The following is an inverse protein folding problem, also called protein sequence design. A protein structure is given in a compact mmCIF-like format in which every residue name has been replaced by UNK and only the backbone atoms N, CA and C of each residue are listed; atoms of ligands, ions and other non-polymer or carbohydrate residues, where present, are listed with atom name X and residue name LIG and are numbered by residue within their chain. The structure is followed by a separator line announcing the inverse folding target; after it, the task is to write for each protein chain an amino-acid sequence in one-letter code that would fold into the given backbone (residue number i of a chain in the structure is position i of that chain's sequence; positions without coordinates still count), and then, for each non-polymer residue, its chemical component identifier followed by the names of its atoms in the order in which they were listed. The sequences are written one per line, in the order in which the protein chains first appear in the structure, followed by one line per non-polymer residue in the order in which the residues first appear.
data_IF_095719516380
#
_entry.id   IF_095719516380
#
_cell.length_a   1.000
_cell.length_b   1.000
_cell.length_c   1.000
_cell.angle_alpha   90.00
_cell.angle_beta   90.00
_cell.angle_gamma   90.00
#
_symmetry.space_group_name_H-M   'P 1'
#
loop_
_entity.id
_entity.type
_entity.pdbx_description
1 polymer ?
#
# COMPACT_ATOMS: atom_id res chain seq x y z
N UNK A 1 -61.97 32.91 19.50
CA UNK A 1 -60.81 32.95 20.38
C UNK A 1 -59.75 31.65 20.07
N UNK A 2 -59.53 31.22 18.90
CA UNK A 2 -58.35 31.02 19.37
C UNK A 2 -57.63 30.55 20.48
N UNK A 3 -57.18 30.03 21.19
CA UNK A 3 -56.20 29.81 21.95
C UNK A 3 -54.71 30.47 21.34
N UNK A 4 -54.34 31.54 21.63
CA UNK A 4 -52.83 31.93 20.70
C UNK A 4 -51.39 30.76 20.94
N UNK A 5 -51.08 30.32 20.23
CA UNK A 5 -49.97 29.27 20.16
C UNK A 5 -48.74 30.54 20.63
N UNK A 6 -48.05 30.62 21.62
CA UNK A 6 -46.75 30.96 21.58
C UNK A 6 -45.88 30.70 20.81
N UNK A 7 -45.08 31.01 19.92
CA UNK A 7 -44.48 30.14 19.33
C UNK A 7 -43.09 29.87 19.58
N UNK A 8 -42.42 28.34 19.85
CA UNK A 8 -41.49 28.09 20.32
C UNK A 8 -40.45 27.99 19.42
N UNK A 9 -39.52 28.44 20.00
CA UNK A 9 -37.81 28.46 19.14
C UNK A 9 -36.81 27.21 19.64
N UNK A 10 -36.03 26.34 18.82
CA UNK A 10 -35.60 25.51 19.43
C UNK A 10 -34.19 26.08 19.46
N UNK A 11 -33.65 25.74 20.57
CA UNK A 11 -31.67 26.12 20.94
C UNK A 11 -31.39 25.10 21.21
N UNK A 12 -30.17 24.57 20.77
CA UNK A 12 -29.56 23.98 21.17
C UNK A 12 -28.04 24.35 21.71
N UNK A 13 -27.34 23.88 22.91
CA UNK A 13 -26.26 24.35 23.51
C UNK A 13 -25.24 23.04 24.09
N UNK A 14 -23.78 23.04 23.66
CA UNK A 14 -22.74 21.70 23.35
C UNK A 14 -23.00 21.84 25.12
N UNK A 15 -22.68 20.43 25.69
CA UNK A 15 -22.36 20.32 27.30
C UNK A 15 -20.73 21.11 27.56
N UNK A 16 -20.47 21.79 28.73
CA UNK A 16 -19.25 22.78 29.41
C UNK A 16 -19.12 24.11 27.94
N UNK A 17 -20.00 24.35 27.23
CA UNK A 17 -19.68 25.72 26.21
C UNK A 17 -20.52 26.53 26.66
N UNK A 18 -20.60 27.26 26.11
CA UNK A 18 -21.39 28.19 26.22
C UNK A 18 -22.69 28.65 24.95
N UNK A 19 -23.57 29.04 25.91
CA UNK A 19 -24.95 28.87 24.55
C UNK A 19 -25.54 29.95 24.84
N UNK A 20 -26.56 30.69 23.77
CA UNK A 20 -27.04 31.69 23.78
C UNK A 20 -28.52 31.78 23.06
N UNK A 21 -29.11 32.03 24.69
CA UNK A 21 -30.98 31.98 24.40
C UNK A 21 -31.59 33.36 23.78
N UNK A 22 -32.03 33.07 22.57
CA UNK A 22 -31.95 34.16 21.67
C UNK A 22 -33.72 35.15 22.66
N UNK A 23 -33.53 36.57 22.56
CA UNK A 23 -35.12 37.33 23.31
C UNK A 23 -35.12 38.59 22.10
N UNK A 24 -35.91 38.60 21.42
CA UNK A 24 -36.56 40.20 20.65
C UNK A 24 -37.07 40.48 21.76
N UNK A 25 -36.13 42.04 21.73
CA UNK A 25 -36.64 43.07 22.75
C UNK A 25 -36.67 44.24 21.86
N UNK A 26 -37.24 44.18 20.55
CA UNK A 26 -37.32 45.02 19.71
C UNK A 26 -38.68 45.74 20.07
N UNK A 27 -38.72 47.14 20.53
CA UNK A 27 -40.39 47.41 20.17
C UNK A 27 -41.13 47.65 18.85
N UNK A 28 -42.50 47.29 18.88
CA UNK A 28 -43.12 47.90 17.86
C UNK A 28 -43.39 49.26 17.49
N UNK A 29 -43.53 50.42 18.32
CA UNK A 29 -43.28 51.45 18.36
C UNK A 29 -41.87 52.44 18.01
N UNK A 30 -41.54 52.78 16.94
CA UNK A 30 -40.15 53.30 17.44
C UNK A 30 -39.87 53.95 18.20
N UNK A 31 -40.48 55.08 18.66
CA UNK A 31 -40.59 56.13 20.30
C UNK A 31 -40.03 54.96 21.68
N UNK A 32 -40.91 53.84 21.40
CA UNK A 32 -40.73 52.70 22.31
C UNK A 32 -39.76 52.10 22.48
N UNK A 33 -39.48 51.84 24.37
CA UNK A 33 -38.13 51.40 24.34
C UNK A 33 -38.55 50.24 25.27
N UNK A 34 -37.49 48.83 25.65
CA UNK A 34 -37.50 48.26 26.78
C UNK A 34 -37.42 48.49 27.88
N UNK A 35 -38.38 48.27 28.98
CA UNK A 35 -38.89 48.40 30.15
C UNK A 35 -37.96 47.66 31.22
N UNK A 36 -38.33 46.20 30.82
CA UNK A 36 -37.54 45.19 31.84
C UNK A 36 -37.46 43.82 30.52
N UNK A 37 -36.59 42.53 30.77
CA UNK A 37 -36.47 41.41 30.99
C UNK A 37 -36.40 40.61 31.53
N UNK A 38 -37.55 39.58 31.90
CA UNK A 38 -37.31 38.75 32.48
C UNK A 38 -37.45 37.23 32.00
N UNK A 39 -36.89 36.71 32.52
CA UNK A 39 -36.27 34.84 31.82
C UNK A 39 -36.74 34.04 32.95
N UNK A 40 -37.92 33.50 32.65
CA UNK A 40 -38.26 31.81 32.96
C UNK A 40 -38.07 30.46 33.10
N UNK A 41 -37.75 29.64 33.86
CA UNK A 41 -37.68 28.13 33.31
C UNK A 41 -39.27 27.73 33.20
N UNK A 42 -39.85 27.03 32.85
CA UNK A 42 -41.53 26.84 32.42
C UNK A 42 -41.98 26.39 33.83
N UNK A 43 -41.24 25.43 34.09
CA UNK A 43 -41.74 24.65 35.73
C UNK A 43 -41.68 25.35 36.63
N UNK A 44 -41.06 27.01 37.11
CA UNK A 44 -41.18 27.91 37.97
C UNK A 44 -41.74 29.74 37.41
N UNK A 45 -42.66 29.63 38.70
CA UNK A 45 -43.18 31.13 38.59
C UNK A 45 -42.24 32.23 39.20
N UNK A 46 -40.87 31.88 39.53
CA UNK A 46 -39.70 33.04 40.00
C UNK A 46 -39.06 33.11 39.00
N UNK A 47 -38.47 34.18 38.34
CA UNK A 47 -37.89 34.75 37.09
C UNK A 47 -36.47 33.99 37.39
N UNK A 48 -35.66 33.52 36.76
CA UNK A 48 -34.43 33.06 36.95
C UNK A 48 -33.50 33.80 36.57
N UNK A 49 -34.08 34.56 35.44
CA UNK A 49 -32.50 36.30 35.33
C UNK A 49 -33.23 37.27 35.12
N UNK A 50 -33.09 37.99 35.58
CA UNK A 50 -33.89 39.62 35.22
C UNK A 50 -33.09 41.12 35.00
N UNK A 51 -33.00 41.61 33.73
CA UNK A 51 -32.67 42.76 33.24
C UNK A 51 -33.40 44.22 33.29
N UNK A 52 -33.49 44.80 33.80
CA UNK A 52 -33.86 45.92 34.58
C UNK A 52 -33.25 47.04 33.94
N UNK A 53 -34.10 48.20 33.77
CA UNK A 53 -33.42 49.30 33.04
C UNK A 53 -34.41 50.46 33.14
N UNK A 54 -35.20 50.31 33.59
CA UNK A 54 -36.19 51.55 34.64
C UNK A 54 -35.26 52.64 35.50
N UNK A 55 -35.56 53.23 34.97
CA UNK A 55 -34.51 54.95 35.08
C UNK A 55 -33.49 54.97 34.93
N UNK A 56 -32.89 54.31 34.20
CA UNK A 56 -31.60 53.60 33.49
C UNK A 56 -31.38 54.02 31.96
N UNK A 57 -29.98 54.23 31.89
CA UNK A 57 -29.55 53.80 30.50
C UNK A 57 -29.17 52.48 30.58
N UNK A 58 -29.62 51.45 29.06
CA UNK A 58 -29.37 50.35 28.80
C UNK A 58 -27.68 49.46 29.56
N UNK A 59 -26.99 50.72 29.44
CA UNK A 59 -25.39 50.01 29.75
C UNK A 59 -25.56 50.36 31.74
N UNK A 60 -26.15 50.55 32.09
CA UNK A 60 -26.32 50.78 33.55
C UNK A 60 -28.07 49.84 33.97
N UNK A 61 -28.00 48.58 33.40
CA UNK A 61 -29.07 48.06 33.74
C UNK A 61 -28.55 47.14 35.03
N UNK A 62 -29.97 47.05 36.13
CA UNK A 62 -29.52 46.25 37.05
C UNK A 62 -30.12 44.60 36.57
N UNK A 63 -29.17 44.30 36.80
CA UNK A 63 -28.64 42.68 36.69
C UNK A 63 -29.18 41.51 37.89
N UNK A 64 -29.89 40.48 37.83
CA UNK A 64 -29.60 39.39 38.92
C UNK A 64 -29.97 38.22 37.66
N UNK A 65 -28.97 36.79 38.42
CA UNK A 65 -29.73 36.45 38.21
C UNK A 65 -29.51 34.75 39.79
N UNK A 66 -30.45 33.83 39.42
CA UNK A 66 -30.67 32.48 40.14
C UNK A 66 -29.93 31.78 40.73
N UNK A 67 -29.17 31.92 41.77
CA UNK A 67 -27.72 30.86 42.15
C UNK A 67 -28.48 29.45 41.70
N UNK A 68 -30.16 29.27 41.72
CA UNK A 68 -30.57 27.81 41.43
C UNK A 68 -30.72 27.49 39.98
N UNK A 69 -30.48 27.81 39.13
CA UNK A 69 -30.51 28.04 37.48
C UNK A 69 -28.79 28.25 37.14
N UNK A 70 -29.02 29.39 36.56
CA UNK A 70 -27.64 29.83 35.72
C UNK A 70 -26.51 30.23 37.26
N UNK A 71 -26.93 30.78 37.92
CA UNK A 71 -26.24 32.09 38.79
C UNK A 71 -25.18 32.40 38.24
N UNK A 72 -24.08 32.81 38.28
CA UNK A 72 -23.01 33.68 37.69
C UNK A 72 -22.68 33.26 36.62
N UNK A 73 -23.29 32.13 35.81
CA UNK A 73 -22.76 31.86 34.22
C UNK A 73 -23.74 32.59 33.15
N UNK A 74 -24.84 33.20 33.93
CA UNK A 74 -25.71 33.88 32.97
C UNK A 74 -25.21 35.46 32.80
N UNK A 75 -25.13 36.16 31.85
CA UNK A 75 -25.05 37.24 31.05
C UNK A 75 -26.32 37.86 29.88
N UNK A 76 -26.69 39.07 30.42
CA UNK A 76 -27.43 39.28 29.04
C UNK A 76 -27.07 40.04 28.08
N UNK A 77 -26.98 40.35 27.11
CA UNK A 77 -26.58 41.16 26.12
C UNK A 77 -27.83 41.50 25.00
N UNK A 78 -28.08 42.85 25.62
CA UNK A 78 -28.84 44.13 24.98
C UNK A 78 -28.42 44.21 23.66
N UNK A 79 -27.13 44.70 23.17
CA UNK A 79 -27.13 45.35 21.73
C UNK A 79 -27.10 44.21 21.01
N UNK A 80 -27.13 43.09 20.68
CA UNK A 80 -27.51 42.36 19.46
C UNK A 80 -28.67 42.11 19.27
N UNK A 81 -29.29 41.68 17.93
CA UNK A 81 -30.58 41.89 17.38
C UNK A 81 -30.77 40.42 16.77
N UNK A 82 -31.53 39.49 17.12
CA UNK A 82 -31.90 40.29 18.77
C UNK A 82 -31.09 40.00 19.61
N UNK A 83 -31.86 40.33 21.04
CA UNK A 83 -30.61 40.46 22.36
C UNK A 83 -31.08 38.92 22.89
N UNK A 84 -29.63 38.67 23.51
CA UNK A 84 -29.59 37.18 23.84
C UNK A 84 -29.05 37.12 25.34
N UNK A 85 -29.59 36.10 26.10
CA UNK A 85 -28.97 35.39 27.13
C UNK A 85 -27.86 34.69 27.24
N UNK A 86 -26.54 35.11 27.46
CA UNK A 86 -25.64 34.08 27.19
C UNK A 86 -25.42 33.25 28.62
N UNK A 87 -24.97 31.61 28.34
CA UNK A 87 -24.90 31.14 29.72
C UNK A 87 -23.73 29.96 29.38
N UNK A 88 -22.48 30.46 30.56
CA UNK A 88 -21.13 29.72 30.26
C UNK A 88 -21.57 28.33 30.78
N UNK A 89 -20.92 27.38 30.65
CA UNK A 89 -20.27 25.90 31.17
C UNK A 89 -21.73 25.17 31.08
N UNK A 90 -22.19 25.06 29.89
CA UNK A 90 -23.48 24.59 30.01
C UNK A 90 -24.02 22.85 30.83
N UNK A 91 -24.87 22.96 31.32
CA UNK A 91 -25.12 21.60 32.52
C UNK A 91 -26.28 20.61 31.56
N UNK A 92 -26.14 19.56 32.22
CA UNK A 92 -27.55 18.82 31.52
C UNK A 92 -28.79 19.03 31.89
N UNK A 93 -28.61 19.91 33.14
CA UNK A 93 -29.90 20.20 34.27
C UNK A 93 -30.38 21.69 33.48
N UNK A 94 -29.81 22.53 32.38
CA UNK A 94 -29.75 23.28 32.05
C UNK A 94 -31.34 23.27 31.09
N UNK A 95 -31.21 22.39 30.74
CA UNK A 95 -32.35 21.85 29.40
C UNK A 95 -33.45 22.17 29.94
N UNK A 96 -34.49 22.10 29.12
CA UNK A 96 -35.66 22.68 29.36
C UNK A 96 -36.57 24.15 28.75
N UNK A 97 -37.48 23.95 28.61
CA UNK A 97 -38.21 25.53 28.60
C UNK A 97 -38.27 26.63 28.65
N UNK A 98 -37.72 27.43 28.42
CA UNK A 98 -37.74 29.00 29.04
C UNK A 98 -38.71 29.71 28.40
N UNK A 99 -38.82 30.70 29.06
CA UNK A 99 -39.98 31.77 28.75
C UNK A 99 -38.96 33.34 29.15
N UNK A 100 -38.94 34.03 27.95
CA UNK A 100 -38.25 35.01 27.85
C UNK A 100 -39.58 36.41 27.88
N UNK A 101 -40.00 36.98 29.13
CA UNK A 101 -40.90 37.84 29.14
C UNK A 101 -40.32 39.45 28.73
N UNK A 102 -40.70 40.11 27.78
CA UNK A 102 -40.20 41.33 27.89
C UNK A 102 -41.07 42.46 27.81
N UNK A 103 -41.09 43.68 28.56
CA UNK A 103 -41.99 44.66 29.25
C UNK A 103 -41.59 45.59 28.48
N UNK A 104 -42.25 46.55 27.55
CA UNK A 104 -41.62 47.76 27.16
C UNK A 104 -42.65 48.96 27.98
N UNK A 105 -42.22 50.02 27.15
CA UNK A 105 -42.96 52.12 28.28
C UNK A 105 -43.97 51.61 28.04
N UNK A 106 -44.50 51.72 26.92
CA UNK A 106 -45.75 51.47 25.70
C UNK A 106 -46.14 50.56 25.33
N UNK A 107 -45.62 49.81 24.41
CA UNK A 107 -46.35 48.47 24.15
C UNK A 107 -46.65 47.28 25.20
N UNK A 108 -47.56 46.42 24.22
CA UNK A 108 -47.61 45.26 25.04
C UNK A 108 -46.55 44.31 25.07
N UNK A 109 -46.60 44.11 26.53
CA UNK A 109 -45.92 42.37 26.96
C UNK A 109 -45.43 41.58 25.82
N UNK A 110 -44.45 41.20 25.50
CA UNK A 110 -44.21 39.69 24.81
C UNK A 110 -43.63 38.84 25.66
N UNK A 111 -44.33 37.79 24.91
CA UNK A 111 -43.62 36.88 25.65
C UNK A 111 -43.20 35.47 24.79
N UNK A 112 -42.19 35.30 24.68
CA UNK A 112 -41.70 34.28 23.87
C UNK A 112 -41.16 32.95 24.82
N UNK A 113 -41.26 31.89 23.64
CA UNK A 113 -40.44 30.38 24.51
C UNK A 113 -39.76 29.95 23.67
N UNK A 114 -38.80 29.69 24.53
CA UNK A 114 -37.25 29.01 23.97
C UNK A 114 -37.49 27.23 24.37
N UNK A 115 -37.32 26.30 23.83
CA UNK A 115 -36.57 24.92 23.94
C UNK A 115 -35.53 24.55 23.94
N UNK A 116 -34.82 24.35 24.98
CA UNK A 116 -33.10 24.65 25.18
C UNK A 116 -33.23 23.05 25.33
N UNK A 117 -32.18 22.14 24.44
CA UNK A 117 -32.00 21.03 24.56
C UNK A 117 -30.14 20.73 24.75
N UNK A 118 -29.68 20.16 25.13
CA UNK A 118 -28.49 19.93 25.69
C UNK A 118 -27.57 18.71 24.80
N UNK A 119 -26.99 19.30 23.97
CA UNK A 119 -26.11 18.08 23.15
C UNK A 119 -25.08 17.50 24.13
N UNK A 120 -24.81 16.40 23.96
CA UNK A 120 -23.57 15.60 24.73
C UNK A 120 -22.63 15.19 23.21
N UNK A 121 -21.35 15.71 23.41
CA UNK A 121 -20.67 15.19 22.51
C UNK A 121 -20.43 13.27 22.73
N UNK A 122 -20.33 12.71 21.34
CA UNK A 122 -19.82 11.25 21.54
C UNK A 122 -18.50 11.30 21.87
N UNK A 123 -18.12 10.12 22.62
CA UNK A 123 -16.96 9.84 23.02
C UNK A 123 -15.80 9.77 21.79
N UNK A 124 -14.53 9.45 22.17
CA UNK A 124 -13.69 9.14 21.41
C UNK A 124 -13.72 7.51 20.68
N UNK A 125 -13.74 7.56 19.74
CA UNK A 125 -13.84 6.29 19.02
C UNK A 125 -12.55 6.08 19.13
N UNK A 126 -12.72 4.28 19.07
CA UNK A 126 -11.66 3.05 19.54
C UNK A 126 -11.97 2.46 18.21
N UNK A 127 -10.94 1.96 17.55
CA UNK A 127 -10.75 1.15 16.58
C UNK A 127 -10.26 -0.17 17.13
N UNK A 128 -10.92 -1.01 16.73
CA UNK A 128 -10.39 -2.80 16.34
C UNK A 128 -9.92 -3.25 15.34
N UNK A 129 -9.53 -4.44 15.64
CA UNK A 129 -9.42 -5.09 14.12
C UNK A 129 -10.28 -6.36 14.45
N UNK A 130 -10.48 -7.38 13.00
CA UNK A 130 -11.36 -8.68 13.39
C UNK A 130 -10.93 -9.57 14.97
N UNK A 131 -9.93 -9.32 15.42
CA UNK A 131 -9.66 -10.18 16.43
C UNK A 131 -9.64 -9.21 18.09
N UNK A 132 -10.68 -7.90 18.07
CA UNK A 132 -10.95 -7.33 18.93
C UNK A 132 -9.30 -6.64 19.55
N UNK A 133 -8.98 -6.84 19.24
CA UNK A 133 -6.97 -6.00 19.29
C UNK A 133 -7.60 -4.46 19.01
N UNK A 134 -7.10 -3.68 20.00
CA UNK A 134 -7.13 -2.11 20.29
C UNK A 134 -6.01 -1.72 19.05
N UNK A 135 -6.28 -0.73 18.18
CA UNK A 135 -5.64 -0.13 17.33
C UNK A 135 -4.39 1.50 18.00
N UNK A 136 -4.00 1.53 18.28
CA UNK A 136 -3.61 2.53 19.18
C UNK A 136 -3.33 3.98 18.04
N UNK A 137 -2.28 3.51 16.93
CA UNK A 137 -2.01 4.12 16.06
C UNK A 137 -1.38 3.96 14.75
N UNK A 138 -1.20 2.81 14.87
CA UNK A 138 -0.74 1.82 13.82
C UNK A 138 -0.76 0.45 13.68
N UNK A 139 -1.60 0.01 12.29
CA UNK A 139 -1.81 -1.19 12.13
C UNK A 139 -1.10 -2.46 11.79
N UNK A 140 -0.97 -3.51 12.27
CA UNK A 140 0.04 -4.40 11.10
C UNK A 140 0.20 -4.34 10.08
N UNK A 141 1.37 -4.74 9.49
CA UNK A 141 1.42 -4.26 8.29
C UNK A 141 0.33 -4.89 6.95
N UNK A 142 -0.68 -4.57 6.52
CA UNK A 142 -1.57 -5.26 5.56
C UNK A 142 -0.31 -5.62 4.19
N UNK A 143 -0.54 -6.91 3.36
CA UNK A 143 -0.03 -7.18 2.09
C UNK A 143 -0.43 -6.31 1.14
N UNK A 144 0.44 -6.16 0.36
CA UNK A 144 -0.93 -6.02 -0.87
C UNK A 144 -1.18 -6.73 -1.88
N UNK A 145 -2.63 -6.46 -2.13
CA UNK A 145 -3.49 -7.21 -2.49
C UNK A 145 -4.94 -7.81 -1.22
N UNK A 146 -4.54 -7.44 0.05
CA UNK A 146 -5.68 -7.97 1.16
C UNK A 146 -6.38 -7.16 1.57
N UNK A 147 -7.57 -7.54 1.97
CA UNK A 147 -8.37 -6.61 2.59
C UNK A 147 -8.09 -6.02 4.12
N UNK A 148 -8.97 -5.05 4.13
CA UNK A 148 -8.82 -4.29 5.67
C UNK A 148 -10.33 -5.26 6.22
N UNK A 149 -10.21 -5.22 7.54
CA UNK A 149 -11.56 -5.74 7.97
C UNK A 149 -10.99 -4.87 9.13
N UNK A 150 -12.09 -3.72 10.01
CA UNK A 150 -11.75 -3.33 10.98
C UNK A 150 -13.42 -2.32 11.81
N UNK A 151 -13.75 -2.63 13.11
CA UNK A 151 -14.43 -2.18 13.87
C UNK A 151 -14.07 -1.14 14.39
N UNK A 152 -14.80 0.47 14.29
CA UNK A 152 -14.91 1.40 14.85
C UNK A 152 -16.46 1.52 16.21
N UNK A 153 -15.83 1.42 17.41
CA UNK A 153 -16.82 1.70 18.43
C UNK A 153 -17.14 2.61 19.17
N UNK A 154 -17.99 3.81 19.05
CA UNK A 154 -18.42 4.81 20.14
C UNK A 154 -19.18 4.93 21.10
N UNK A 155 -19.16 5.30 22.11
CA UNK A 155 -20.19 5.25 23.29
C UNK A 155 -20.46 7.15 23.45
N UNK A 156 -21.65 7.18 24.18
CA UNK A 156 -22.13 8.27 24.46
C UNK A 156 -22.78 8.74 23.40
N UNK A 157 -22.51 10.71 23.61
CA UNK A 157 -23.70 10.87 22.58
C UNK A 157 -24.85 11.41 22.75
N UNK A 158 -25.22 12.94 22.95
CA UNK A 158 -26.94 13.05 22.71
C UNK A 158 -26.97 14.16 21.76
N UNK A 159 -27.84 13.81 20.40
CA UNK A 159 -28.35 12.75 20.05
C UNK A 159 -27.29 11.44 19.96
N UNK A 160 -27.43 10.42 19.50
CA UNK A 160 -26.50 9.09 19.12
C UNK A 160 -25.92 9.54 18.24
N UNK A 161 -24.71 8.94 18.11
CA UNK A 161 -23.53 10.13 16.93
C UNK A 161 -24.32 8.90 15.77
N UNK A 162 -23.58 9.27 14.64
CA UNK A 162 -23.36 8.85 12.86
C UNK A 162 -21.96 8.39 13.50
N UNK A 163 -21.50 7.02 13.01
CA UNK A 163 -20.15 6.85 12.86
C UNK A 163 -19.98 6.36 11.17
N UNK A 164 -18.88 7.13 10.50
CA UNK A 164 -18.39 7.17 9.11
C UNK A 164 -16.74 6.77 9.17
N UNK A 165 -16.47 6.11 8.35
CA UNK A 165 -15.28 5.51 7.74
C UNK A 165 -14.72 6.59 6.76
N UNK A 166 -13.28 7.20 7.15
CA UNK A 166 -12.98 7.98 5.62
C UNK A 166 -11.73 7.48 5.77
N UNK A 167 -10.91 7.09 4.19
CA UNK A 167 -9.59 7.05 3.98
C UNK A 167 -9.28 8.55 3.26
N UNK A 168 -8.34 8.34 3.68
CA UNK A 168 -7.83 10.20 3.88
C UNK A 168 -8.58 11.50 4.35
N UNK A 169 -9.52 12.14 2.76
CA UNK A 169 -10.72 12.88 3.33
C UNK A 169 -11.88 12.02 2.60
N UNK A 170 -11.90 10.87 2.09
CA UNK A 170 -12.94 10.59 1.08
C UNK A 170 -13.73 9.45 1.85
N UNK A 171 -14.93 9.82 2.27
CA UNK A 171 -15.98 8.91 2.65
C UNK A 171 -15.86 7.39 2.19
N UNK A 172 -15.85 6.32 2.82
CA UNK A 172 -15.50 4.68 2.01
C UNK A 172 -16.39 3.86 2.68
N UNK A 173 -17.35 4.53 4.09
CA UNK A 173 -18.57 3.83 4.18
C UNK A 173 -19.06 4.53 5.70
N UNK A 174 -20.46 4.54 5.53
CA UNK A 174 -21.27 5.46 6.34
C UNK A 174 -22.54 4.51 7.20
N UNK A 175 -22.08 2.96 6.86
CA UNK A 175 -23.15 1.87 7.36
C UNK A 175 -22.79 2.07 8.93
N UNK A 176 -23.83 2.18 9.68
CA UNK A 176 -23.52 1.86 11.05
C UNK A 176 -24.68 1.25 11.76
N UNK A 177 -24.04 0.93 12.57
CA UNK A 177 -25.64 -0.13 13.50
C UNK A 177 -25.53 0.55 15.00
N UNK A 178 -26.82 0.78 15.85
CA UNK A 178 -26.20 1.06 16.98
C UNK A 178 -26.94 -0.42 18.40
N UNK A 179 -26.15 -0.99 18.86
CA UNK A 179 -26.21 -1.65 19.77
C UNK A 179 -26.75 -1.36 21.22
N UNK A 180 -27.81 -2.62 21.32
CA UNK A 180 -28.60 -2.33 23.20
C UNK A 180 -27.93 -1.34 24.18
N UNK A 181 -26.61 -1.67 24.16
CA UNK A 181 -25.83 -1.13 25.41
C UNK A 181 -25.57 0.04 24.93
N UNK A 182 -26.25 0.91 24.29
CA UNK A 182 -25.82 2.18 23.50
C UNK A 182 -24.52 2.86 22.76
N UNK A 183 -23.98 1.42 22.47
CA UNK A 183 -22.65 1.69 21.35
C UNK A 183 -22.91 1.80 20.17
N UNK A 184 -22.70 2.91 18.99
CA UNK A 184 -22.98 3.02 18.10
C UNK A 184 -21.62 2.26 17.09
N UNK A 185 -21.89 1.46 16.24
CA UNK A 185 -20.52 0.73 15.61
C UNK A 185 -20.61 1.02 14.48
N UNK A 186 -19.36 0.98 13.44
CA UNK A 186 -19.66 0.56 12.31
C UNK A 186 -18.38 -0.46 12.19
N UNK A 187 -18.78 -1.53 10.84
CA UNK A 187 -18.11 -2.57 10.46
C UNK A 187 -17.43 -2.75 9.59
N UNK A 188 -15.79 -1.64 9.13
CA UNK A 188 -15.61 -1.56 7.64
C UNK A 188 -15.31 -2.87 6.95
N UNK A 189 -15.57 -3.43 5.70
CA UNK A 189 -14.73 -3.94 4.96
C UNK A 189 -14.13 -3.31 4.05
N UNK A 190 -12.90 -3.26 3.50
CA UNK A 190 -12.22 -2.44 2.69
C UNK A 190 -11.41 -3.45 1.85
N UNK A 191 -11.44 -3.92 0.58
CA UNK A 191 -10.91 -4.93 -0.49
C UNK A 191 -9.71 -4.38 -1.18
N UNK A 192 -8.93 -5.38 -1.26
CA UNK A 192 -7.53 -5.19 -2.13
C UNK A 192 -6.72 -4.11 -1.95
N UNK A 193 -6.62 -4.09 -0.88
CA UNK A 193 -5.34 -3.10 -0.78
C UNK A 193 -4.10 -3.07 -1.42
N UNK A 194 -4.14 -1.30 -2.45
CA UNK A 194 -2.94 -1.05 -3.22
C UNK A 194 -1.91 -0.55 -2.45
N UNK A 195 -0.61 0.04 -2.94
CA UNK A 195 0.62 0.80 -3.03
C UNK A 195 0.07 1.93 -2.40
N UNK A 196 -0.91 2.65 -3.02
CA UNK A 196 -1.52 4.17 -2.98
C UNK A 196 -1.85 4.14 -1.51
N UNK A 197 -2.41 3.16 -1.03
CA UNK A 197 -2.97 3.25 0.48
C UNK A 197 -1.62 3.09 1.43
N UNK A 198 0.11 3.16 0.77
CA UNK A 198 0.50 2.86 2.05
C UNK A 198 1.02 5.00 2.73
N UNK A 199 0.68 4.43 3.83
CA UNK A 199 1.01 5.99 4.54
C UNK A 199 -0.06 6.67 5.04
N UNK A 200 -1.39 5.70 4.09
CA UNK A 200 -2.86 6.54 3.96
C UNK A 200 -3.42 6.66 5.03
N UNK A 201 -4.55 7.89 5.63
CA UNK A 201 -4.98 8.12 6.79
C UNK A 201 -6.21 6.81 6.87
N UNK A 202 -6.38 6.44 7.84
CA UNK A 202 -7.60 5.66 7.84
C UNK A 202 -8.50 6.14 9.03
N UNK A 203 -9.19 7.36 8.96
CA UNK A 203 -10.01 8.07 9.89
C UNK A 203 -11.43 7.29 9.80
N UNK A 204 -12.25 7.03 11.75
CA UNK A 204 -13.44 6.93 11.95
C UNK A 204 -13.68 8.14 12.87
N UNK A 205 -14.97 8.68 12.36
CA UNK A 205 -15.28 9.73 12.48
C UNK A 205 -16.66 9.37 13.06
N UNK A 206 -17.19 9.59 14.36
CA UNK A 206 -18.46 9.95 14.99
C UNK A 206 -19.00 11.52 14.84
N UNK A 207 -19.81 11.62 14.44
CA UNK A 207 -20.55 13.23 14.51
C UNK A 207 -21.85 13.08 15.07
N UNK A 208 -22.48 13.85 15.76
CA UNK A 208 -24.18 13.93 16.61
C UNK A 208 -24.67 15.94 15.78
N UNK A 209 -24.11 16.38 15.46
CA UNK A 209 -24.17 17.69 16.09
C UNK A 209 -22.90 18.62 15.02
N UNK A 210 -23.83 19.76 14.22
CA UNK A 210 -23.12 20.26 13.30
C UNK A 210 -22.49 21.66 14.15
N UNK A 211 -22.66 21.63 15.97
CA UNK A 211 -22.32 23.07 16.63
C UNK A 211 -20.86 22.52 17.31
N UNK A 212 -20.40 21.47 17.30
CA UNK A 212 -18.85 21.33 17.50
C UNK A 212 -18.04 20.37 16.95
N UNK A 213 -16.94 20.67 16.56
CA UNK A 213 -15.76 19.39 16.03
C UNK A 213 -16.43 18.09 16.15
N UNK A 214 -16.50 17.09 15.25
CA UNK A 214 -17.25 15.57 15.48
C UNK A 214 -15.75 15.25 16.35
N UNK A 215 -15.59 13.77 17.16
CA UNK A 215 -14.33 13.53 17.36
C UNK A 215 -14.34 11.98 16.66
N UNK A 216 -13.00 12.10 16.21
CA UNK A 216 -12.32 10.76 15.29
C UNK A 216 -11.36 10.34 16.11
N UNK A 217 -11.27 9.05 15.71
CA UNK A 217 -9.79 8.67 15.69
C UNK A 217 -8.87 7.89 14.18
N UNK A 218 -7.56 8.29 14.42
CA UNK A 218 -6.89 8.27 13.05
C UNK A 218 -6.07 7.04 13.20
N UNK A 219 -5.97 6.06 11.86
CA UNK A 219 -4.96 4.92 11.58
C UNK A 219 -4.54 5.06 11.09
N UNK A 220 -2.83 4.95 10.78
CA UNK A 220 -1.96 5.10 9.41
C UNK A 220 -1.96 3.52 9.00
N UNK A 221 -2.36 3.60 7.16
CA UNK A 221 -2.16 2.29 7.22
C UNK A 221 -0.51 1.86 6.89
N UNK A 222 -0.24 0.53 6.65
CA UNK A 222 0.87 0.29 7.11
C UNK A 222 0.69 -1.10 5.85
N UNK A 223 1.64 -1.07 4.26
CA UNK A 223 1.29 -1.73 3.37
C UNK A 223 2.95 -2.99 3.47
N UNK A 224 2.84 -3.55 3.37
CA UNK A 224 3.66 -4.58 2.65
C UNK A 224 3.64 -4.44 1.46
N UNK A 225 4.38 -4.20 0.18
CA UNK A 225 4.43 -4.03 -1.26
C UNK A 225 5.83 -5.17 -2.19
N UNK A 226 5.09 -5.92 -3.16
CA UNK A 226 5.76 -6.68 -3.78
C UNK A 226 6.96 -5.82 -4.78
N UNK A 227 7.91 -6.88 -5.36
CA UNK A 227 8.75 -5.58 -6.38
C UNK A 227 7.84 -5.90 -7.35
N UNK A 228 8.44 -4.55 -7.48
CA UNK A 228 7.61 -3.72 -9.33
C UNK A 228 8.72 -4.16 -10.28
N UNK A 229 9.91 -4.21 -10.08
CA UNK A 229 10.94 -4.46 -11.02
C UNK A 229 12.45 -5.05 -10.72
N UNK A 230 12.61 -6.52 -11.50
CA UNK A 230 14.36 -6.38 -10.92
C UNK A 230 14.84 -6.68 -12.72
N UNK A 231 16.16 -6.57 -12.70
CA UNK A 231 17.14 -6.09 -13.79
C UNK A 231 18.12 -7.05 -13.17
N UNK A 232 18.59 -8.01 -14.03
CA UNK A 232 20.30 -8.11 -14.34
C UNK A 232 20.83 -6.70 -14.62
N UNK A 233 21.62 -6.15 -13.97
CA UNK A 233 22.69 -5.26 -15.04
C UNK A 233 23.63 -5.85 -15.73
N UNK A 234 24.10 -4.75 -16.55
CA UNK A 234 25.41 -5.04 -17.66
C UNK A 234 25.83 -6.11 -18.09
N UNK A 235 24.62 -6.76 -18.87
CA UNK A 235 24.59 -7.90 -19.63
C UNK A 235 25.09 -8.23 -20.82
N UNK A 236 26.34 -8.53 -20.17
CA UNK A 236 27.64 -8.93 -21.38
C UNK A 236 26.35 -9.71 -22.88
N UNK A 237 27.73 -9.09 -24.40
CA UNK A 237 26.91 -10.32 -25.58
C UNK A 237 27.35 -10.96 -25.13
N UNK A 238 28.55 -11.42 -24.80
CA UNK A 238 29.23 -13.31 -24.59
C UNK A 238 29.81 -13.26 -23.41
N UNK A 239 30.04 -13.92 -22.77
CA UNK A 239 30.60 -14.71 -21.62
C UNK A 239 31.92 -15.53 -22.25
N UNK A 240 32.76 -15.66 -20.93
CA UNK A 240 34.11 -16.49 -21.59
C UNK A 240 34.05 -17.25 -20.25
N UNK A 241 34.26 -18.81 -21.29
CA UNK A 241 33.99 -19.73 -20.40
C UNK A 241 34.95 -19.91 -19.39
N UNK A 242 35.13 -20.57 -18.10
CA UNK A 242 36.16 -20.54 -16.94
C UNK A 242 36.52 -19.27 -16.51
N UNK A 243 36.18 -17.82 -17.05
CA UNK A 243 35.90 -16.85 -16.85
C UNK A 243 35.07 -16.30 -15.87
N UNK A 244 36.30 -15.70 -14.49
CA UNK A 244 34.66 -15.07 -13.03
C UNK A 244 34.44 -13.75 -14.10
N UNK A 245 33.01 -13.79 -13.39
CA UNK A 245 31.95 -12.81 -13.72
C UNK A 245 31.55 -12.43 -12.22
N UNK A 246 31.40 -10.99 -12.26
CA UNK A 246 30.66 -10.36 -11.15
C UNK A 246 29.39 -9.68 -11.96
N UNK A 247 28.10 -10.25 -11.70
CA UNK A 247 27.32 -10.01 -12.06
C UNK A 247 25.90 -9.43 -11.21
N UNK A 248 25.03 -8.18 -11.53
CA UNK A 248 24.75 -7.38 -10.43
C UNK A 248 23.22 -7.51 -10.93
N UNK A 249 22.20 -7.81 -9.84
CA UNK A 249 21.00 -7.62 -10.07
C UNK A 249 20.15 -6.72 -8.47
N UNK A 250 19.26 -5.73 -9.39
CA UNK A 250 18.68 -5.24 -8.78
C UNK A 250 17.49 -5.20 -8.62
N UNK A 251 16.65 -4.73 -7.71
CA UNK A 251 15.59 -4.75 -7.95
C UNK A 251 14.76 -4.02 -6.80
N UNK A 252 13.62 -3.36 -7.37
CA UNK A 252 12.87 -1.59 -6.81
C UNK A 252 11.35 -2.05 -6.22
N UNK A 253 11.14 -0.95 -5.41
CA UNK A 253 9.33 -1.05 -4.89
C UNK A 253 8.82 -2.55 -4.34
N UNK A 254 9.66 -3.42 -3.61
CA UNK A 254 9.18 -3.84 -2.69
C UNK A 254 9.08 -3.42 -1.14
N UNK A 255 8.08 -3.85 -0.37
CA UNK A 255 8.33 -3.09 1.32
C UNK A 255 7.82 -4.30 2.12
N UNK A 256 8.92 -4.94 3.14
CA UNK A 256 9.91 -4.89 3.03
C UNK A 256 10.74 -5.14 1.55
N UNK A 257 12.27 -4.75 2.14
CA UNK A 257 13.07 -5.24 0.74
C UNK A 257 13.06 -6.31 0.27
N UNK A 258 13.04 -6.35 -0.92
CA UNK A 258 13.29 -7.58 -1.58
C UNK A 258 14.07 -8.76 -1.42
N UNK A 259 13.88 -10.05 -1.22
CA UNK A 259 14.73 -10.97 -1.50
C UNK A 259 15.38 -11.58 -2.54
N UNK A 260 16.49 -11.73 -3.21
CA UNK A 260 17.02 -11.39 -4.16
C UNK A 260 17.67 -13.33 -4.26
N UNK A 261 17.47 -13.80 -5.32
CA UNK A 261 18.19 -15.30 -5.67
C UNK A 261 18.72 -15.01 -6.69
N UNK A 262 19.35 -16.13 -7.03
CA UNK A 262 19.96 -16.39 -8.26
C UNK A 262 19.69 -17.90 -8.64
N UNK A 263 19.54 -17.99 -10.30
CA UNK A 263 18.88 -19.17 -10.47
C UNK A 263 19.74 -20.03 -11.77
N UNK A 264 20.03 -20.93 -12.20
CA UNK A 264 20.25 -21.65 -13.48
C UNK A 264 19.01 -22.67 -13.66
N UNK A 265 17.97 -22.96 -15.01
CA UNK A 265 16.78 -23.43 -14.89
C UNK A 265 16.34 -23.50 -13.64
N UNK A 266 16.28 -24.43 -13.10
CA UNK A 266 15.43 -24.96 -11.66
C UNK A 266 16.42 -24.78 -10.21
N UNK A 267 17.58 -24.72 -10.74
CA UNK A 267 18.58 -24.76 -9.74
C UNK A 267 19.04 -23.43 -8.86
N UNK A 268 18.68 -23.38 -8.07
CA UNK A 268 18.96 -21.96 -7.10
C UNK A 268 20.63 -21.79 -7.69
N UNK A 269 21.23 -21.06 -7.02
CA UNK A 269 22.79 -21.02 -7.17
C UNK A 269 23.23 -20.25 -5.49
N UNK A 270 23.95 -21.10 -4.77
CA UNK A 270 23.90 -21.20 -3.90
C UNK A 270 25.47 -19.94 -3.18
N UNK A 271 26.24 -20.25 -4.36
CA UNK A 271 28.01 -19.50 -4.29
C UNK A 271 27.86 -17.90 -4.18
N UNK A 272 28.25 -17.05 -2.86
CA UNK A 272 28.44 -15.78 -2.83
C UNK A 272 27.56 -14.81 -3.44
N UNK A 273 26.34 -15.02 -2.46
CA UNK A 273 25.32 -13.72 -2.88
C UNK A 273 25.99 -12.73 -1.88
N UNK A 274 25.96 -11.32 -2.34
CA UNK A 274 26.09 -10.41 -1.74
C UNK A 274 24.51 -9.64 -1.61
N UNK A 275 24.10 -9.58 -1.14
CA UNK A 275 22.63 -9.17 -0.37
C UNK A 275 22.84 -7.41 0.31
N UNK A 276 22.23 -6.10 -0.18
CA UNK A 276 22.59 -5.17 0.20
C UNK A 276 21.31 -4.08 -0.20
N UNK A 277 20.90 -3.45 0.82
CA UNK A 277 19.63 -2.74 1.22
C UNK A 277 20.99 -1.27 0.53
N UNK A 278 20.05 -0.77 -0.78
CA UNK A 278 20.40 0.62 -0.90
C UNK A 278 19.70 1.59 -0.60
N UNK A 279 20.33 2.72 -0.43
CA UNK A 279 19.29 3.76 0.07
C UNK A 279 18.05 4.11 -1.07
N UNK A 280 16.73 4.02 -0.53
CA UNK A 280 15.87 3.86 -1.82
C UNK A 280 14.78 2.93 -1.90
N UNK A 281 14.35 1.85 -1.10
CA UNK A 281 13.31 0.88 -1.47
C UNK A 281 13.93 -0.07 -2.75
N UNK A 282 15.54 0.05 -2.91
CA UNK A 282 15.96 -0.75 -3.56
C UNK A 282 17.18 -1.99 -2.68
N UNK A 283 16.73 -2.90 -3.59
CA UNK A 283 17.36 -4.58 -3.10
C UNK A 283 18.84 -4.35 -4.54
N UNK A 284 20.03 -4.58 -3.75
CA UNK A 284 21.21 -5.40 -4.86
C UNK A 284 21.84 -6.92 -4.82
N UNK A 285 21.40 -7.31 -5.16
CA UNK A 285 22.49 -8.47 -5.16
C UNK A 285 23.78 -8.64 -5.99
N UNK A 286 24.68 -9.12 -5.66
CA UNK A 286 25.70 -9.41 -6.82
C UNK A 286 26.31 -10.77 -6.23
N UNK A 287 26.15 -12.13 -7.54
CA UNK A 287 26.79 -12.95 -7.50
C UNK A 287 28.39 -12.89 -8.71
N UNK A 288 28.86 -14.08 -8.31
CA UNK A 288 30.36 -14.23 -8.72
C UNK A 288 29.97 -15.53 -10.06
N UNK A 289 30.04 -15.55 -11.07
CA UNK A 289 29.54 -16.38 -11.91
C UNK A 289 30.70 -16.94 -12.30
N UNK A 290 31.64 -17.97 -12.64
CA UNK A 290 32.34 -18.65 -13.52
C UNK A 290 31.14 -19.40 -14.80
N UNK A 291 30.94 -19.15 -16.06
CA UNK A 291 30.20 -19.86 -16.75
C UNK A 291 31.20 -20.97 -17.35
N UNK A 292 30.35 -22.49 -17.82
CA UNK A 292 30.86 -23.75 -18.57
C UNK A 292 30.29 -23.44 -19.77
N UNK A 293 31.22 -24.61 -20.44
CA UNK A 293 30.30 -24.51 -21.64
C UNK A 293 29.04 -25.03 -21.96
N UNK A 294 28.86 -25.90 -21.08
CA UNK A 294 27.24 -26.35 -20.99
C UNK A 294 26.11 -25.64 -19.97
N UNK A 295 26.77 -24.16 -20.37
CA UNK A 295 25.73 -22.81 -20.02
C UNK A 295 25.45 -22.55 -20.96
N UNK A 296 25.99 -22.58 -22.22
CA UNK A 296 26.10 -21.81 -23.45
C UNK A 296 24.27 -22.10 -24.04
N UNK A 297 23.71 -21.20 -24.46
CA UNK A 297 22.11 -20.86 -24.64
C UNK A 297 21.09 -21.16 -23.64
N UNK A 298 21.52 -21.05 -22.04
CA UNK A 298 21.13 -21.45 -21.11
C UNK A 298 20.61 -20.20 -20.40
N UNK A 299 19.78 -20.14 -19.12
CA UNK A 299 19.18 -18.94 -18.96
C UNK A 299 20.20 -18.89 -17.49
N UNK A 300 20.97 -17.54 -17.19
CA UNK A 300 21.02 -16.97 -15.24
C UNK A 300 19.60 -16.44 -15.25
N UNK A 301 18.88 -16.56 -14.39
CA UNK A 301 17.69 -15.89 -13.90
C UNK A 301 18.21 -15.19 -12.38
N UNK A 302 18.01 -13.74 -12.61
CA UNK A 302 17.64 -13.36 -11.19
C UNK A 302 16.29 -12.86 -10.72
N UNK A 303 15.55 -13.79 -9.24
CA UNK A 303 14.24 -13.77 -8.84
C UNK A 303 14.32 -12.44 -7.40
N UNK A 304 13.40 -11.82 -7.87
CA UNK A 304 13.23 -10.99 -6.18
C UNK A 304 12.21 -11.18 -5.86
N UNK A 305 11.69 -11.46 -4.32
CA UNK A 305 10.89 -12.05 -4.03
C UNK A 305 10.34 -11.12 -2.41
N UNK A 306 9.33 -10.46 -2.10
CA UNK A 306 8.76 -10.00 -0.97
C UNK A 306 8.83 -11.17 0.06
N UNK A 307 9.21 -11.31 1.23
CA UNK A 307 9.72 -11.82 2.48
C UNK A 307 8.07 -12.36 2.82
N UNK A 308 7.23 -11.41 2.93
CA UNK A 308 5.94 -11.09 3.74
C UNK A 308 4.73 -11.33 2.42
N UNK A 309 4.78 -11.06 1.42
CA UNK A 309 4.07 -11.45 0.42
C UNK A 309 4.28 -12.81 -0.81
N UNK A 310 3.48 -13.76 -0.08
CA UNK A 310 3.76 -15.03 -0.53
C UNK A 310 3.25 -14.76 -2.35
N UNK A 311 4.01 -15.65 -3.29
CA UNK A 311 3.75 -15.77 -4.42
C UNK A 311 3.62 -13.85 -4.96
N UNK A 312 4.77 -13.24 -4.81
CA UNK A 312 5.62 -11.83 -4.68
C UNK A 312 6.51 -12.03 -6.02
N UNK A 313 7.22 -13.44 -6.52
CA UNK A 313 8.59 -13.42 -7.13
C UNK A 313 8.10 -12.58 -8.16
N UNK A 314 9.05 -12.15 -8.78
CA UNK A 314 9.46 -11.39 -10.22
C UNK A 314 10.64 -12.12 -10.80
N UNK A 315 10.98 -12.24 -12.01
CA UNK A 315 12.15 -12.33 -12.42
C UNK A 315 12.65 -11.71 -13.26
N UNK A 316 14.05 -11.69 -13.49
CA UNK A 316 14.37 -10.93 -15.06
C UNK A 316 15.47 -12.35 -15.47
N UNK A 317 15.82 -13.01 -16.90
CA UNK A 317 16.52 -13.48 -17.38
C UNK A 317 17.71 -12.95 -18.43
N UNK A 318 18.63 -13.69 -18.14
CA UNK A 318 19.79 -13.33 -19.14
C UNK A 318 20.47 -15.16 -19.91
N UNK A 319 19.91 -14.87 -20.94
CA UNK A 319 20.53 -16.11 -21.89
C UNK A 319 21.69 -15.83 -22.38
N UNK A 320 22.28 -16.93 -21.66
CA UNK A 320 24.07 -16.89 -21.63
C UNK A 320 24.74 -16.89 -23.21
N UNK A 321 25.61 -16.50 -23.97
CA UNK A 321 26.15 -16.99 -25.26
C UNK A 321 27.65 -17.21 -24.70
N UNK A 322 28.02 -18.38 -24.50
CA UNK A 322 29.53 -19.26 -23.85
C UNK A 322 30.33 -19.12 -25.08
N UNK A 323 31.37 -17.85 -25.01
CA UNK A 323 32.70 -18.43 -26.21
C UNK A 323 33.16 -19.19 -25.46
N UNK A 324 33.61 -20.51 -25.59
CA UNK A 324 35.00 -21.21 -25.80
C UNK A 324 35.53 -21.70 -26.76
N UNK A 325 36.74 -22.54 -26.75
CA UNK A 325 37.43 -23.06 -27.74
C UNK A 325 36.89 -24.26 -28.27
N UNK A 326 37.39 -24.49 -29.39
CA UNK A 326 36.48 -25.95 -30.17
C UNK A 326 37.04 -27.47 -29.64
N UNK A 327 36.38 -27.84 -28.84
CA UNK A 327 36.07 -29.22 -28.26
C UNK A 327 36.04 -30.18 -29.38
N UNK A 328 37.18 -31.39 -29.60
CA UNK A 328 37.00 -31.98 -30.49
C UNK A 328 36.73 -33.15 -30.48
N UNK A 329 35.88 -34.46 -30.00
CA UNK A 329 35.45 -35.50 -30.11
C UNK A 329 35.32 -36.34 -31.12
N UNK A 330 36.41 -37.74 -31.81
CA UNK A 330 36.31 -38.14 -32.37
C UNK A 330 35.54 -39.66 -32.15
N UNK A 331 34.53 -39.79 -33.14
CA UNK A 331 33.56 -41.17 -33.21
C UNK A 331 33.46 -41.97 -34.34
N UNK A 332 33.44 -43.05 -34.13
CA UNK A 332 33.30 -44.21 -34.91
C UNK A 332 31.48 -43.84 -35.50
N UNK A 333 31.69 -43.97 -37.18
CA UNK A 333 30.51 -43.69 -37.58
C UNK A 333 29.49 -44.59 -36.94
N UNK A 334 27.87 -44.06 -36.83
CA UNK A 334 26.93 -43.88 -36.11
C UNK A 334 26.07 -45.58 -36.34
N UNK A 335 26.73 -46.12 -37.78
CA UNK A 335 26.43 -47.24 -38.19
C UNK A 335 26.94 -48.13 -38.04
N UNK A 336 28.15 -47.92 -37.36
CA UNK A 336 29.51 -49.19 -36.99
C UNK A 336 29.67 -50.00 -35.92
N UNK A 337 29.47 -50.92 -35.52
CA UNK A 337 29.61 -51.34 -34.38
C UNK A 337 31.36 -51.72 -34.12
N UNK A 338 31.82 -50.89 -33.07
CA UNK A 338 33.06 -51.44 -32.91
C UNK A 338 34.01 -52.82 -32.80
N UNK A 339 32.85 -53.11 -32.25
CA UNK A 339 33.34 -55.00 -31.40
C UNK A 339 33.00 -56.25 -32.75
N UNK A 340 32.21 -55.88 -34.68
CA UNK A 340 31.95 -56.54 -34.86
C UNK A 340 33.17 -56.16 -36.71
N UNK A 341 33.90 -55.49 -36.36
CA UNK A 341 34.95 -54.64 -37.64
C UNK A 341 35.50 -56.00 -38.13
N UNK A 342 35.19 -56.18 -39.36
CA UNK A 342 35.90 -56.96 -40.13
C UNK A 342 36.94 -56.77 -41.22
N UNK A 343 37.83 -57.26 -41.49
CA UNK A 343 38.52 -56.79 -42.57
C UNK A 343 38.08 -57.22 -44.37
N UNK A 344 38.04 -55.68 -44.98
CA UNK A 344 37.13 -55.49 -45.69
C UNK A 344 35.62 -55.04 -45.37
N UNK A 345 35.53 -54.27 -44.56
CA UNK A 345 34.88 -53.69 -43.93
C UNK A 345 34.45 -52.14 -44.27
N UNK A 346 33.58 -51.06 -45.13
CA UNK A 346 34.01 -50.05 -45.16
C UNK A 346 33.90 -49.03 -43.73
N UNK A 347 35.33 -48.77 -42.91
CA UNK A 347 35.10 -47.37 -41.48
C UNK A 347 34.96 -45.92 -41.71
N UNK A 348 34.45 -45.38 -40.84
CA UNK A 348 34.22 -44.18 -41.17
C UNK A 348 34.13 -43.60 -39.74
N UNK A 349 35.19 -42.08 -39.43
CA UNK A 349 34.83 -41.35 -38.56
C UNK A 349 34.47 -40.01 -38.57
N UNK A 350 33.26 -39.85 -37.70
CA UNK A 350 32.52 -38.54 -37.20
C UNK A 350 33.79 -37.59 -36.52
N UNK A 351 34.38 -36.51 -36.67
CA UNK A 351 34.70 -35.59 -36.02
C UNK A 351 33.32 -34.44 -35.33
N UNK A 352 33.14 -35.08 -34.22
CA UNK A 352 32.18 -33.78 -33.58
C UNK A 352 32.84 -32.69 -32.65
N UNK A 353 32.67 -31.77 -33.13
CA UNK A 353 33.09 -29.99 -32.77
C UNK A 353 32.10 -29.74 -32.25
N UNK A 354 32.34 -29.43 -30.50
CA UNK A 354 31.50 -28.08 -30.17
C UNK A 354 32.33 -26.85 -30.00
N UNK A 355 31.56 -26.00 -30.54
CA UNK A 355 32.60 -24.40 -30.30
C UNK A 355 32.04 -23.38 -30.47
N UNK A 356 31.97 -22.33 -29.53
CA UNK A 356 31.48 -21.27 -29.93
C UNK A 356 32.14 -20.00 -29.87
N UNK A 357 32.92 -19.41 -30.95
CA UNK A 357 31.72 -19.48 -32.25
C UNK A 357 32.52 -20.49 -33.19
N UNK A 358 31.84 -21.24 -34.13
CA UNK A 358 32.16 -21.45 -34.83
C UNK A 358 33.36 -21.47 -35.31
N UNK A 359 34.19 -22.98 -35.42
CA UNK A 359 35.57 -22.90 -35.78
C UNK A 359 35.70 -22.31 -37.54
N UNK A 360 37.10 -21.90 -37.90
CA UNK A 360 37.21 -21.71 -39.30
C UNK A 360 37.82 -22.41 -39.50
N UNK A 361 38.95 -23.57 -39.14
CA UNK A 361 39.78 -24.40 -39.73
C UNK A 361 39.27 -25.83 -39.00
N UNK A 362 39.52 -26.80 -40.15
CA UNK A 362 39.24 -28.07 -39.86
C UNK A 362 40.43 -29.05 -40.06
N UNK A 363 40.88 -29.49 -39.80
CA UNK A 363 41.83 -30.33 -40.55
C UNK A 363 41.68 -31.83 -40.41
N UNK A 364 42.27 -32.68 -40.91
CA UNK A 364 42.30 -34.42 -40.45
C UNK A 364 43.58 -34.94 -40.63
N UNK A 365 43.90 -35.52 -39.87
CA UNK A 365 45.39 -36.34 -39.65
C UNK A 365 45.59 -37.75 -39.23
N UNK A 366 46.39 -38.31 -40.15
CA UNK A 366 46.81 -39.82 -39.97
C UNK A 366 48.45 -39.92 -39.51
N UNK A 367 47.96 -40.63 -38.33
CA UNK A 367 49.31 -40.64 -37.87
C UNK A 367 49.77 -39.32 -37.63
N UNK A 368 51.18 -39.15 -37.03
CA UNK A 368 52.11 -38.03 -36.49
C UNK A 368 52.27 -36.84 -37.53
N UNK A 369 52.15 -37.14 -38.88
CA UNK A 369 52.67 -35.92 -39.76
C UNK A 369 51.88 -35.50 -40.68
N UNK A 370 50.85 -36.51 -41.79
CA UNK A 370 50.29 -36.56 -42.51
C UNK A 370 48.75 -35.63 -42.96
N UNK A 371 48.51 -34.31 -43.28
CA UNK A 371 47.20 -33.38 -42.98
C UNK A 371 46.90 -34.53 -44.36
N UNK A 372 45.53 -34.36 -43.86
CA UNK A 372 44.53 -34.92 -44.55
C UNK A 372 43.95 -33.61 -45.86
N UNK A 373 44.23 -33.14 -46.47
CA UNK A 373 43.52 -32.34 -47.46
C UNK A 373 41.92 -32.46 -48.08
N UNK A 374 40.99 -31.63 -47.46
CA UNK A 374 39.27 -31.85 -48.29
C UNK A 374 39.82 -30.64 -48.73
N UNK A 375 40.39 -30.42 -50.48
CA UNK A 375 40.23 -29.53 -51.48
C UNK A 375 39.19 -30.43 -52.46
N UNK A 376 38.21 -30.78 -52.07
CA UNK A 376 36.79 -30.84 -53.13
C UNK A 376 37.03 -32.30 -53.07
N UNK A 377 36.03 -33.09 -52.63
CA UNK A 377 35.66 -34.43 -52.73
C UNK A 377 37.03 -35.69 -53.54
N UNK A 378 38.13 -35.43 -53.26
CA UNK A 378 39.47 -36.08 -53.54
C UNK A 378 39.14 -37.64 -53.52
N UNK A 379 39.13 -39.02 -54.00
CA UNK A 379 39.14 -40.10 -54.06
C UNK A 379 40.67 -40.17 -53.78
N UNK A 380 41.07 -40.58 -53.15
CA UNK A 380 42.52 -41.24 -52.92
C UNK A 380 41.76 -43.10 -52.62
N UNK A 381 42.81 -43.57 -53.20
CA UNK A 381 41.94 -45.42 -53.15
C UNK A 381 42.49 -45.68 -51.73
N UNK A 382 42.60 -45.08 -51.15
CA UNK A 382 42.79 -45.40 -49.73
C UNK A 382 41.78 -44.52 -48.32
N UNK A 383 41.52 -43.52 -48.59
CA UNK A 383 40.77 -42.90 -47.87
C UNK A 383 39.36 -41.78 -48.92
N UNK A 384 38.50 -40.87 -48.17
CA UNK A 384 37.49 -40.30 -48.60
C UNK A 384 37.62 -39.31 -47.58
N UNK A 385 37.87 -38.00 -47.92
CA UNK A 385 37.56 -37.17 -46.67
C UNK A 385 36.51 -36.44 -47.44
N UNK A 386 35.04 -35.68 -46.14
CA UNK A 386 34.20 -35.35 -46.63
C UNK A 386 34.35 -33.72 -44.96
N UNK A 387 33.72 -32.83 -45.14
CA UNK A 387 33.47 -31.83 -44.17
C UNK A 387 33.65 -31.90 -42.73
N UNK A 388 33.49 -33.05 -42.44
CA UNK A 388 33.42 -33.92 -41.06
C UNK A 388 33.65 -35.08 -40.37
N UNK A 389 33.92 -36.08 -42.35
CA UNK A 389 33.72 -37.23 -41.72
C UNK A 389 34.79 -38.00 -43.09
N UNK A 390 35.83 -38.76 -41.67
CA UNK A 390 36.95 -39.69 -42.40
C UNK A 390 36.27 -41.07 -42.93
N UNK A 391 36.12 -41.24 -44.28
CA UNK A 391 35.49 -42.73 -44.99
C UNK A 391 36.92 -43.19 -45.54
N UNK A 392 37.32 -44.59 -44.77
CA UNK A 392 38.28 -45.67 -44.92
C UNK A 392 37.59 -46.77 -46.24
N UNK A 393 37.43 -47.16 -47.15
CA UNK A 393 37.16 -48.32 -48.01
C UNK A 393 37.96 -49.12 -48.53
N UNK A 394 37.56 -50.15 -47.78
CA UNK A 394 38.35 -51.81 -47.38
C UNK A 394 39.80 -51.21 -46.81
N UNK A 395 40.04 -51.60 -45.29
CA UNK A 395 41.21 -50.87 -44.64
C UNK A 395 41.82 -52.92 -44.80
N UNK A 396 43.40 -52.30 -44.95
CA UNK A 396 44.77 -53.13 -45.27
C UNK A 396 44.58 -54.64 -44.97
N UNK A 397 45.08 -55.49 -45.73
CA UNK A 397 45.62 -56.74 -45.28
C UNK A 397 46.92 -56.32 -44.88
N UNK A 398 46.81 -56.96 -43.34
CA UNK A 398 47.55 -57.05 -41.95
C UNK A 398 47.69 -55.93 -40.71
N UNK A 399 47.17 -56.58 -39.95
CA UNK A 399 47.46 -55.69 -37.83
C UNK A 399 48.02 -54.41 -38.31
N UNK A 400 48.16 -53.21 -38.49
CA UNK A 400 48.65 -52.12 -38.44
C UNK A 400 47.74 -51.04 -37.22
N UNK A 401 47.93 -50.97 -36.65
CA UNK A 401 47.06 -49.41 -35.55
C UNK A 401 47.61 -48.22 -36.24
N UNK A 402 46.53 -47.49 -36.73
CA UNK A 402 46.72 -46.23 -37.00
C UNK A 402 46.20 -45.20 -36.13
N UNK A 403 46.75 -43.87 -36.05
CA UNK A 403 45.99 -43.20 -35.47
C UNK A 403 45.52 -41.63 -35.94
N UNK A 404 44.34 -41.27 -35.86
CA UNK A 404 43.55 -40.18 -36.59
C UNK A 404 43.33 -39.41 -35.13
N UNK A 405 43.59 -37.98 -35.86
CA UNK A 405 43.71 -36.81 -35.18
C UNK A 405 42.52 -35.83 -35.75
N UNK A 406 42.16 -34.60 -35.48
CA UNK A 406 40.88 -33.94 -36.61
C UNK A 406 41.13 -32.44 -35.48
N UNK A 407 42.01 -31.90 -35.35
CA UNK A 407 42.32 -30.77 -34.53
C UNK A 407 41.04 -29.62 -35.48
N UNK A 408 40.33 -28.66 -34.86
CA UNK A 408 39.52 -27.30 -35.14
C UNK A 408 40.49 -26.12 -34.26
N UNK A 409 40.57 -25.28 -35.26
CA UNK A 409 40.90 -23.60 -35.00
C UNK A 409 39.74 -23.06 -34.70
N UNK A 410 40.05 -22.23 -33.56
CA UNK A 410 39.03 -21.20 -33.17
C UNK A 410 39.13 -19.49 -33.16
N UNK A 411 38.22 -18.54 -33.41
CA UNK A 411 38.53 -17.37 -32.83
C UNK A 411 38.07 -17.04 -31.36
N UNK A 412 37.78 -17.99 -30.55
CA UNK A 412 36.84 -17.60 -29.17
C UNK A 412 38.19 -16.26 -28.66
N UNK A 413 37.59 -15.23 -28.39
CA UNK A 413 38.28 -14.73 -27.22
C UNK A 413 37.92 -14.75 -26.20
N UNK A 414 38.52 -15.44 -25.31
CA UNK A 414 38.84 -16.13 -23.72
C UNK A 414 38.90 -14.24 -23.15
#
# INVERSE_FOLDING_TARGET
MHPGFLPITTVSGVLGKQASLPCDITPLERDDAVYMVLWFKEDDNEPLYNFDVRGRQVAQARLSSSDKYFGKRAFFRATTHPAQLLVDEIKLSDEGMYRCRVDFRNSPTRNLKINFTVIVPPDRPIIYDSRRREKANTVEPYSEGSDIALICEVKGGRPRPNVTWYLDNSVIDESFETRPDGTTVNHLSYPNIGRQHLDARLMCVASNTNLTPPNNKVVVLDVNLKPVAVHIMAKEKFVSADKRYEIECKSSGSRPEAAISWWKGTRMLKRVTKNFSETGNQSLSVISYTPTVDDDGKYLTCRAENPLIPDSAIEDKWRLVVHYMPIVTLKMGSSLNPDDIKEGDDIYFDCHIQSNPKPYKLAWYHDVSSVLTASGGTHSDKWILTAKCLIMPRPFRGCSCFSFYCPAEGNAKL
#
